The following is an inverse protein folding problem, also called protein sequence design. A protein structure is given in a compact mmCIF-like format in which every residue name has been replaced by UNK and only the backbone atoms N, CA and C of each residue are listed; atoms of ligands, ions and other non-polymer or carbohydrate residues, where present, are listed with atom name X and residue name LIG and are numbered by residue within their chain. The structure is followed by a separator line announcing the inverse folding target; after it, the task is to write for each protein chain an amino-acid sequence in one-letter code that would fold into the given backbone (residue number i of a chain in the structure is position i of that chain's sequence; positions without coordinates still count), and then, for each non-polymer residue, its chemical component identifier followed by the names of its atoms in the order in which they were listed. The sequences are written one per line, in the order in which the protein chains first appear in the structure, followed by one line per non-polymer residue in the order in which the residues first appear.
data_IF_749469576355
#
_entry.id   IF_749469576355
#
_cell.length_a   1.000
_cell.length_b   1.000
_cell.length_c   1.000
_cell.angle_alpha   90.00
_cell.angle_beta   90.00
_cell.angle_gamma   90.00
#
_symmetry.space_group_name_H-M   'P 1'
#
loop_
_entity.id
_entity.type
_entity.pdbx_description
1 polymer ?
#
# COMPACT_ATOMS: atom_id res chain seq x y z
N UNK A 1 -3.28 -47.59 -20.24
CA UNK A 1 -4.90 -46.79 -20.45
C UNK A 1 -5.07 -46.27 -19.26
N UNK A 2 -4.94 -46.32 -18.14
CA UNK A 2 -5.17 -45.18 -17.00
C UNK A 2 -4.68 -43.80 -16.88
N UNK A 3 -3.25 -43.93 -17.52
CA UNK A 3 -2.28 -42.71 -17.81
C UNK A 3 -2.63 -41.87 -18.93
N UNK A 4 -3.56 -42.26 -19.89
CA UNK A 4 -3.98 -41.44 -20.98
C UNK A 4 -5.55 -40.89 -20.79
N UNK A 5 -5.87 -41.68 -19.73
CA UNK A 5 -7.53 -40.98 -18.90
C UNK A 5 -6.66 -39.50 -18.44
N UNK A 6 -5.82 -39.97 -17.60
CA UNK A 6 -5.42 -38.72 -16.47
C UNK A 6 -5.01 -37.61 -17.43
N UNK A 7 -3.94 -37.44 -18.60
CA UNK A 7 -3.31 -36.75 -19.14
C UNK A 7 -5.32 -36.01 -20.19
N UNK A 8 -6.19 -36.89 -20.51
CA UNK A 8 -6.87 -36.16 -21.08
C UNK A 8 -7.91 -35.40 -20.24
N UNK A 9 -8.09 -35.94 -19.06
CA UNK A 9 -9.19 -34.82 -17.74
C UNK A 9 -7.83 -33.58 -17.88
N UNK A 10 -6.59 -33.92 -17.99
CA UNK A 10 -5.74 -32.87 -17.49
C UNK A 10 -5.80 -31.58 -18.68
N UNK A 11 -6.18 -31.95 -19.86
CA UNK A 11 -5.97 -30.96 -20.87
C UNK A 11 -7.32 -30.10 -21.01
N UNK A 12 -8.52 -30.71 -20.25
CA UNK A 12 -9.54 -30.13 -20.02
C UNK A 12 -9.86 -29.04 -19.22
N UNK A 13 -9.14 -28.92 -18.10
CA UNK A 13 -8.35 -27.56 -17.52
C UNK A 13 -8.32 -26.38 -17.87
N UNK A 14 -9.70 -25.46 -18.14
CA UNK A 14 -9.09 -24.09 -18.47
C UNK A 14 -8.79 -23.52 -17.54
N UNK A 15 -6.88 -23.17 -18.22
CA UNK A 15 -6.72 -22.42 -17.54
C UNK A 15 -7.03 -20.77 -17.35
N UNK A 16 -7.02 -20.57 -15.85
CA UNK A 16 -7.74 -18.96 -15.51
C UNK A 16 -6.15 -18.16 -15.54
N UNK A 17 -7.19 -17.24 -17.01
CA UNK A 17 -6.21 -16.24 -16.73
C UNK A 17 -5.53 -15.83 -15.36
N UNK A 18 -4.73 -15.66 -15.11
CA UNK A 18 -4.01 -15.10 -14.21
C UNK A 18 -4.08 -13.04 -14.47
N UNK A 19 -5.40 -12.86 -13.64
CA UNK A 19 -5.88 -11.73 -13.79
C UNK A 19 -4.68 -10.83 -13.12
N UNK A 20 -4.04 -9.86 -13.49
CA UNK A 20 -2.92 -8.99 -12.56
C UNK A 20 -4.14 -8.73 -11.53
N UNK A 21 -3.14 -8.69 -10.20
CA UNK A 21 -3.82 -8.54 -9.05
C UNK A 21 -4.14 -6.66 -9.45
N UNK A 22 -4.72 -6.28 -9.02
CA UNK A 22 -5.10 -4.72 -8.67
C UNK A 22 -4.44 -4.05 -7.98
N UNK A 23 -2.95 -3.89 -7.96
CA UNK A 23 -2.45 -3.14 -7.75
C UNK A 23 -3.04 -2.00 -7.15
N UNK A 24 -3.04 -1.54 -5.74
CA UNK A 24 -3.86 0.16 -5.84
C UNK A 24 -2.38 0.79 -6.05
N UNK A 25 -2.52 1.62 -6.95
CA UNK A 25 -1.94 2.74 -6.90
C UNK A 25 -1.43 4.32 -6.37
N UNK A 26 -0.41 4.95 -6.90
CA UNK A 26 -0.15 5.97 -5.30
C UNK A 26 -1.53 7.33 -5.98
N UNK A 27 -1.90 7.91 -4.85
CA UNK A 27 -2.84 8.63 -5.33
C UNK A 27 -2.81 10.20 -4.71
N UNK A 28 -3.00 10.93 -4.95
CA UNK A 28 -3.05 12.79 -4.36
C UNK A 28 -3.93 13.07 -3.49
N UNK A 29 -4.18 13.92 -2.40
CA UNK A 29 -5.05 14.36 -1.72
C UNK A 29 -4.56 15.58 -1.49
N UNK A 30 -5.50 16.58 -1.78
CA UNK A 30 -5.00 18.49 -1.50
C UNK A 30 -5.66 18.28 -0.09
N UNK A 31 -4.83 19.23 1.21
CA UNK A 31 -4.64 19.47 2.34
C UNK A 31 -5.62 20.83 2.36
N UNK A 32 -6.36 21.04 2.82
CA UNK A 32 -7.44 22.42 2.92
C UNK A 32 -6.91 23.81 3.45
N UNK A 33 -5.79 23.25 4.88
CA UNK A 33 -4.44 24.06 5.35
C UNK A 33 -3.00 23.91 4.75
N UNK A 34 -2.18 25.13 4.44
CA UNK A 34 -1.30 24.63 3.51
C UNK A 34 -0.53 23.97 4.21
N UNK A 35 -0.45 22.64 5.25
CA UNK A 35 0.52 22.78 6.20
C UNK A 35 0.06 21.23 6.87
N UNK A 36 0.87 20.44 6.38
CA UNK A 36 1.06 19.14 7.39
C UNK A 36 1.45 19.48 9.07
N UNK A 37 1.66 20.42 9.25
CA UNK A 37 1.50 20.81 10.77
C UNK A 37 0.46 20.99 11.32
N UNK A 38 -0.50 21.22 10.60
CA UNK A 38 -1.80 21.42 10.95
C UNK A 38 -2.64 20.21 10.45
N UNK A 39 -2.52 19.01 10.42
CA UNK A 39 -3.07 17.58 10.26
C UNK A 39 -3.52 17.66 11.73
N UNK A 40 -4.61 17.91 12.29
CA UNK A 40 -5.55 17.84 13.47
C UNK A 40 -5.35 16.42 13.94
N UNK A 41 -5.23 16.42 15.00
CA UNK A 41 -4.96 14.76 15.36
C UNK A 41 -6.52 14.01 15.52
N UNK A 42 -6.97 14.39 14.63
CA UNK A 42 -8.41 13.70 14.28
C UNK A 42 -8.71 13.65 12.24
N UNK A 43 -7.74 13.34 11.79
CA UNK A 43 -7.91 12.26 10.59
C UNK A 43 -7.67 11.20 10.95
N UNK A 44 -8.49 10.31 12.21
CA UNK A 44 -8.14 9.20 12.18
C UNK A 44 -7.62 8.31 11.69
N UNK A 45 -6.99 8.21 10.80
CA UNK A 45 -6.35 7.49 9.85
C UNK A 45 -4.84 7.21 10.05
N UNK A 46 -4.22 8.88 9.39
CA UNK A 46 -2.96 9.53 9.31
C UNK A 46 -2.33 9.83 10.83
N UNK A 47 -0.99 9.17 10.49
CA UNK A 47 -0.50 8.17 12.07
C UNK A 47 1.24 8.69 11.71
N UNK A 48 1.84 9.87 11.92
CA UNK A 48 3.20 10.01 12.00
C UNK A 48 4.21 8.89 11.94
N UNK A 49 5.32 8.70 10.90
CA UNK A 49 6.41 7.59 11.23
C UNK A 49 7.38 8.98 11.68
N UNK A 50 7.43 8.13 13.28
CA UNK A 50 8.37 9.11 14.23
C UNK A 50 10.00 8.79 13.39
N UNK A 51 10.86 9.23 14.01
CA UNK A 51 12.36 9.04 14.06
C UNK A 51 13.05 8.44 12.68
N UNK A 52 12.09 7.83 11.99
CA UNK A 52 12.82 7.65 10.19
C UNK A 52 12.55 8.21 9.32
N UNK A 53 11.42 8.67 9.26
CA UNK A 53 11.05 9.92 8.30
C UNK A 53 10.12 11.05 8.00
N UNK A 54 10.62 11.88 8.43
CA UNK A 54 9.90 13.58 8.44
C UNK A 54 8.98 13.81 7.30
N UNK A 55 7.92 14.20 7.91
CA UNK A 55 6.50 14.58 6.65
C UNK A 55 6.04 13.61 6.26
N UNK A 56 6.76 12.10 6.30
CA UNK A 56 5.64 11.02 6.29
C UNK A 56 4.54 10.34 7.00
N UNK A 57 3.86 9.89 6.91
CA UNK A 57 2.47 9.39 7.67
C UNK A 57 1.93 8.17 7.11
N UNK A 58 1.57 7.29 8.04
CA UNK A 58 1.00 6.53 8.08
C UNK A 58 -0.52 6.23 7.58
N UNK A 59 -1.06 5.18 6.76
CA UNK A 59 -2.59 5.64 6.64
C UNK A 59 -3.29 4.72 6.73
N UNK A 60 -4.38 4.62 7.73
CA UNK A 60 -5.58 3.48 7.92
C UNK A 60 -5.11 2.82 8.75
N UNK A 61 -5.41 1.75 8.65
CA UNK A 61 -5.16 0.25 9.71
C UNK A 61 -3.68 -0.50 8.83
N UNK A 62 -3.46 -1.33 9.71
CA UNK A 62 -1.97 -2.14 9.80
C UNK A 62 -0.83 -1.40 8.63
N UNK A 63 -0.86 -0.27 8.33
CA UNK A 63 0.13 0.47 7.80
C UNK A 63 0.56 0.31 6.44
N UNK A 64 -0.60 -0.12 5.58
CA UNK A 64 -0.56 -0.52 4.28
C UNK A 64 0.38 0.38 3.47
N UNK A 65 -0.65 1.62 3.60
CA UNK A 65 -0.51 2.82 2.87
C UNK A 65 0.45 4.09 3.72
N UNK A 66 1.52 4.54 3.17
CA UNK A 66 2.43 5.73 3.12
C UNK A 66 2.11 6.89 2.36
N UNK A 67 1.78 8.10 3.21
CA UNK A 67 1.79 9.39 2.51
C UNK A 67 3.00 10.30 2.93
N UNK A 68 3.47 10.54 1.81
CA UNK A 68 4.30 11.95 2.02
C UNK A 68 3.64 13.30 1.73
N UNK A 69 4.14 14.13 2.49
CA UNK A 69 3.15 15.01 2.89
C UNK A 69 4.00 16.66 1.84
N UNK A 70 4.00 17.11 1.34
CA UNK A 70 4.25 18.07 0.29
C UNK A 70 3.68 19.33 0.67
N UNK A 71 4.00 20.30 0.43
CA UNK A 71 3.44 22.02 1.36
C UNK A 71 2.09 21.84 1.23
N UNK A 72 1.27 21.17 0.48
CA UNK A 72 -0.42 21.62 -0.08
C UNK A 72 -0.84 20.09 -0.09
N UNK A 73 -0.07 19.16 -0.15
CA UNK A 73 -1.15 17.94 -0.60
C UNK A 73 -0.20 16.80 -0.20
N UNK A 74 -1.07 15.79 0.28
CA UNK A 74 -0.55 14.24 0.14
C UNK A 74 -0.28 13.56 -1.02
N UNK A 75 0.82 12.64 -0.96
CA UNK A 75 0.88 11.62 -1.84
C UNK A 75 1.18 10.15 -1.13
N UNK A 76 -0.03 9.75 -1.25
CA UNK A 76 -0.33 8.35 -0.60
C UNK A 76 -0.39 7.34 -1.62
N UNK A 77 0.86 6.43 -1.42
CA UNK A 77 1.28 4.78 -1.59
C UNK A 77 0.69 3.72 -1.48
N UNK A 78 1.11 2.21 -1.81
CA UNK A 78 1.08 1.53 -0.74
C UNK A 78 2.52 1.29 -0.62
N UNK A 79 2.94 0.79 1.00
CA UNK A 79 3.96 1.04 1.51
C UNK A 79 5.48 -0.04 0.70
N UNK A 80 5.00 -1.07 -0.49
CA UNK A 80 5.91 -1.49 -1.37
C UNK A 80 6.00 -0.97 -2.22
N UNK A 81 4.92 0.22 -2.95
CA UNK A 81 5.36 0.46 -4.00
C UNK A 81 6.37 1.73 -3.40
N UNK A 82 5.83 2.94 -2.30
CA UNK A 82 6.55 3.76 -2.03
C UNK A 82 8.09 3.42 -1.75
N UNK A 83 8.52 2.92 -0.78
CA UNK A 83 9.64 2.23 -0.47
C UNK A 83 10.27 0.98 -1.44
N UNK A 84 9.69 0.33 -2.20
CA UNK A 84 9.97 -0.65 -2.82
C UNK A 84 10.02 -1.70 -1.62
N UNK A 85 9.87 -3.41 -2.16
CA UNK A 85 9.61 -4.19 -1.71
C UNK A 85 10.93 -4.56 -0.40
N UNK A 86 12.06 -4.35 -0.40
CA UNK A 86 12.96 -4.14 0.41
C UNK A 86 13.13 -3.41 1.69
N UNK A 87 12.32 -2.56 1.10
CA UNK A 87 12.57 -1.19 2.29
C UNK A 87 11.28 -1.54 2.93
N UNK A 88 10.29 -1.96 2.98
CA UNK A 88 8.74 -2.02 3.44
C UNK A 88 8.74 -2.54 4.85
N UNK A 89 9.91 -3.14 5.09
CA UNK A 89 9.74 -4.03 6.60
C UNK A 89 10.26 -3.18 7.80
N UNK A 90 11.56 -2.32 7.35
CA UNK A 90 12.14 -1.81 8.60
C UNK A 90 11.46 -0.36 9.04
N UNK A 91 10.36 0.35 8.86
CA UNK A 91 9.65 1.36 9.02
C UNK A 91 9.08 0.77 9.90
N UNK A 92 8.94 1.56 10.94
CA UNK A 92 8.36 1.29 12.56
C UNK A 92 6.76 1.54 12.30
N UNK A 93 5.87 1.03 12.50
CA UNK A 93 4.38 0.76 12.32
C UNK A 93 4.09 1.07 13.64
N UNK A 94 3.77 1.56 14.71
CA UNK A 94 3.20 1.59 16.09
C UNK A 94 1.59 1.53 15.87
N UNK A 95 1.19 -0.01 15.29
CA UNK A 95 0.15 -0.55 15.06
C UNK A 95 -0.56 -1.10 16.43
N UNK A 96 -0.56 -0.40 17.31
CA UNK A 96 -2.00 -0.57 18.26
C UNK A 96 -3.43 -1.29 17.47
#
# INVERSE_FOLDING_TARGET
MKMLWVLLLLSSLPGTPAVPAQRPSCYRRPLPERSCHSIPAGRDSLRRVQDALPDHFWEGKGCEVICYCNVNELLCCPKDIFFGPKISFVIPCNSQ
#
